data_IF_694085075973
#
_entry.id   IF_694085075973
#
_cell.length_a   1.000
_cell.length_b   1.000
_cell.length_c   1.000
_cell.angle_alpha   90.00
_cell.angle_beta   90.00
_cell.angle_gamma   90.00
#
_symmetry.space_group_name_H-M   'P 1'
#
loop_
_entity.id
_entity.type
_entity.pdbx_description
1 polymer ?
#
# COMPACT_ATOMS: atom_id res chain seq x y z
N UNK A 1 -21.58 6.13 -39.69
CA UNK A 1 -21.49 6.65 -38.44
C UNK A 1 -21.26 5.75 -37.36
N UNK A 2 -19.77 5.44 -37.10
CA UNK A 2 -19.08 4.17 -36.61
C UNK A 2 -19.47 4.37 -35.16
N UNK A 3 -20.05 3.51 -34.37
CA UNK A 3 -20.13 3.81 -32.92
C UNK A 3 -19.33 2.40 -32.62
N UNK A 4 -17.99 2.97 -32.21
CA UNK A 4 -17.09 2.21 -31.36
C UNK A 4 -16.57 2.99 -30.09
N UNK A 5 -16.51 2.58 -29.34
CA UNK A 5 -15.47 2.34 -28.15
C UNK A 5 -16.16 1.56 -26.90
N UNK A 6 -16.27 0.52 -27.20
CA UNK A 6 -15.62 -0.95 -26.08
C UNK A 6 -16.89 -0.27 -24.71
N UNK A 7 -17.81 -1.26 -24.75
CA UNK A 7 -17.70 -2.60 -23.94
C UNK A 7 -16.88 -1.88 -22.19
N UNK A 8 -17.90 -1.86 -21.06
CA UNK A 8 -18.23 -1.81 -20.44
C UNK A 8 -18.41 -3.12 -19.35
N UNK A 9 -18.44 -3.99 -19.99
CA UNK A 9 -18.72 -5.51 -19.69
C UNK A 9 -17.85 -6.58 -20.03
N UNK A 10 -17.24 -6.96 -18.99
CA UNK A 10 -16.63 -8.47 -19.35
C UNK A 10 -14.70 -8.36 -19.55
N UNK A 11 -14.34 -7.85 -18.61
CA UNK A 11 -12.85 -8.92 -18.11
C UNK A 11 -12.94 -8.83 -16.77
N UNK A 12 -13.52 -10.09 -16.36
CA UNK A 12 -12.96 -10.81 -15.19
C UNK A 12 -12.27 -11.97 -15.96
N UNK A 13 -11.20 -11.98 -16.54
CA UNK A 13 -10.10 -12.92 -16.63
C UNK A 13 -9.31 -12.21 -15.40
N UNK A 14 -9.18 -13.03 -13.95
CA UNK A 14 -7.91 -13.15 -12.93
C UNK A 14 -6.53 -13.06 -14.15
N UNK A 15 -6.53 -12.15 -14.49
CA UNK A 15 -4.85 -11.56 -15.09
C UNK A 15 -4.03 -11.37 -14.10
N UNK A 16 -3.07 -11.70 -14.21
CA UNK A 16 -1.73 -11.32 -13.15
C UNK A 16 -1.30 -10.25 -12.91
N UNK A 17 -1.93 -9.35 -13.95
CA UNK A 17 -2.02 -7.73 -13.56
C UNK A 17 -3.27 -6.84 -12.70
N UNK A 18 -4.08 -8.21 -12.61
CA UNK A 18 -5.12 -7.69 -11.52
C UNK A 18 -4.76 -7.84 -10.00
N UNK A 19 -4.17 -9.12 -9.66
CA UNK A 19 -3.76 -8.81 -8.59
C UNK A 19 -2.66 -8.09 -8.15
N UNK A 20 -1.34 -7.90 -8.67
CA UNK A 20 -0.86 -7.01 -8.50
C UNK A 20 -1.30 -5.73 -7.86
N UNK A 21 -2.22 -5.58 -8.82
CA UNK A 21 -2.93 -3.66 -8.86
C UNK A 21 -3.60 -3.98 -7.47
N UNK A 22 -4.49 -5.36 -7.19
CA UNK A 22 -5.13 -5.46 -5.68
C UNK A 22 -4.33 -5.00 -4.87
N UNK A 23 -3.21 -5.78 -4.73
CA UNK A 23 -2.30 -5.84 -3.72
C UNK A 23 -1.19 -4.37 -3.00
N UNK A 24 -1.09 -3.71 -4.82
CA UNK A 24 -0.63 -2.54 -4.63
C UNK A 24 -1.64 -1.42 -3.82
N UNK A 25 -3.22 -1.39 -4.48
CA UNK A 25 -4.01 -0.36 -3.72
C UNK A 25 -3.95 -0.57 -2.38
N UNK A 26 -4.15 -2.20 -1.79
CA UNK A 26 -4.31 -2.61 -0.18
C UNK A 26 -2.77 -2.11 0.40
N UNK A 27 -2.16 -2.04 -0.23
CA UNK A 27 -0.75 -1.48 -0.13
C UNK A 27 -0.57 0.34 0.94
N UNK A 28 -1.18 0.94 -0.60
CA UNK A 28 -1.41 2.45 -0.31
C UNK A 28 -2.39 2.41 0.69
N UNK A 29 -3.23 1.60 0.79
CA UNK A 29 -4.37 2.17 1.73
C UNK A 29 -4.34 1.60 3.02
N UNK A 30 -3.52 1.12 2.93
CA UNK A 30 -2.49 0.54 4.41
C UNK A 30 -2.77 1.30 5.41
N UNK A 31 -3.61 1.69 6.49
CA UNK A 31 -2.83 2.80 7.26
C UNK A 31 -2.82 1.95 8.79
N UNK A 32 -2.24 2.61 10.12
CA UNK A 32 -1.76 2.36 10.97
C UNK A 32 -2.84 1.99 11.77
N UNK A 33 -3.45 0.96 12.54
CA UNK A 33 -4.43 0.52 13.13
C UNK A 33 -3.80 0.26 14.78
N UNK A 34 -4.38 1.21 15.69
CA UNK A 34 -4.52 1.60 16.66
C UNK A 34 -4.07 0.35 17.58
N UNK A 35 -4.94 -0.83 17.16
CA UNK A 35 -4.87 -1.55 18.10
C UNK A 35 -3.86 -2.76 18.05
N UNK A 36 -2.80 -2.27 16.84
CA UNK A 36 -1.84 -3.14 16.64
C UNK A 36 -0.46 -2.60 17.15
N UNK A 37 0.40 -3.54 17.41
CA UNK A 37 2.00 -2.16 17.63
C UNK A 37 2.73 -2.20 16.63
N UNK A 38 3.35 -1.06 16.22
CA UNK A 38 4.02 -0.67 15.18
C UNK A 38 5.19 -1.71 14.45
N UNK A 39 5.59 -2.52 15.25
CA UNK A 39 6.68 -3.67 14.40
C UNK A 39 5.32 -4.42 13.59
N UNK A 40 4.06 -5.11 13.92
CA UNK A 40 3.26 -5.84 12.99
C UNK A 40 2.46 -5.14 12.36
N UNK A 41 2.47 -3.61 11.97
CA UNK A 41 1.43 -2.99 11.06
C UNK A 41 2.89 -2.89 9.98
N UNK A 42 4.25 -2.66 9.99
CA UNK A 42 5.38 -2.05 9.58
C UNK A 42 5.68 -4.08 8.82
N UNK A 43 5.66 -5.16 9.69
CA UNK A 43 5.65 -6.18 9.06
C UNK A 43 4.51 -6.78 7.90
N UNK A 44 3.08 -6.00 8.13
CA UNK A 44 1.98 -6.41 7.52
C UNK A 44 2.18 -5.94 5.51
N UNK A 45 3.13 -4.21 6.13
CA UNK A 45 3.53 -3.78 4.71
C UNK A 45 4.41 -4.53 4.50
N UNK A 46 5.50 -4.73 4.54
CA UNK A 46 6.39 -5.89 4.32
C UNK A 46 5.84 -7.30 3.55
N UNK A 47 4.96 -7.73 4.37
CA UNK A 47 4.25 -9.17 4.02
C UNK A 47 3.52 -8.92 2.35
N UNK A 48 3.14 -7.57 2.24
CA UNK A 48 2.21 -7.63 1.04
C UNK A 48 3.12 -6.85 -0.01
N UNK A 49 4.45 -6.16 0.38
CA UNK A 49 5.27 -5.92 -0.63
C UNK A 49 5.83 -7.41 -0.86
N UNK A 50 6.49 -8.46 -0.60
CA UNK A 50 6.88 -9.77 -0.70
C UNK A 50 5.98 -10.40 -1.93
N UNK A 51 4.55 -10.37 -1.33
CA UNK A 51 3.35 -10.50 -2.12
C UNK A 51 3.68 -10.21 -4.16
N UNK A 52 3.89 -8.65 -3.97
CA UNK A 52 4.41 -7.92 -4.74
C UNK A 52 5.45 -8.90 -5.75
N UNK A 53 6.47 -8.96 -4.97
CA UNK A 53 8.06 -9.55 -5.68
C UNK A 53 7.44 -10.59 -5.79
N UNK A 54 6.30 -11.57 -5.27
CA UNK A 54 6.41 -12.77 -6.25
C UNK A 54 5.59 -12.98 -7.37
N UNK A 55 4.26 -11.80 -7.28
CA UNK A 55 3.90 -11.38 -8.85
C UNK A 55 5.10 -10.82 -10.28
N UNK A 56 6.06 -10.84 -9.79
CA UNK A 56 7.29 -9.63 -11.01
C UNK A 56 6.86 -8.32 -10.67
N UNK A 57 6.35 -7.70 -9.77
CA UNK A 57 5.64 -6.35 -9.48
C UNK A 57 6.31 -5.88 -8.63
N UNK A 58 8.03 -6.18 -7.90
CA UNK A 58 8.37 -5.04 -6.80
C UNK A 58 8.13 -3.45 -6.94
N UNK A 59 8.28 -3.43 -5.75
CA UNK A 59 8.35 -1.74 -5.43
C UNK A 59 9.39 -1.53 -5.12
N UNK A 60 9.97 0.06 -6.09
CA UNK A 60 11.41 0.36 -5.32
C UNK A 60 11.30 0.89 -3.78
N UNK A 61 12.61 0.32 -3.26
CA UNK A 61 12.77 1.03 -2.19
C UNK A 61 12.67 1.96 -1.30
N UNK A 62 12.73 3.30 -2.15
CA UNK A 62 12.11 4.59 -1.84
C UNK A 62 10.52 4.97 -1.81
N UNK A 63 10.11 4.18 -2.72
CA UNK A 63 8.85 4.54 -2.84
C UNK A 63 7.97 3.80 -1.81
N UNK A 64 8.66 2.51 -1.68
CA UNK A 64 7.72 2.05 -0.27
C UNK A 64 8.04 2.47 1.15
N UNK A 65 9.07 3.16 1.23
CA UNK A 65 9.77 3.75 2.25
C UNK A 65 9.06 5.14 2.89
N UNK A 66 8.29 5.82 1.38
CA UNK A 66 7.85 6.86 1.54
C UNK A 66 6.47 6.24 2.18
N UNK A 67 5.94 5.29 1.80
CA UNK A 67 4.41 5.24 1.82
C UNK A 67 4.14 4.62 3.26
N UNK A 68 5.32 3.69 3.41
CA UNK A 68 5.72 3.15 4.92
C UNK A 68 5.36 4.37 6.10
N UNK A 69 6.30 5.37 5.74
CA UNK A 69 6.52 6.64 6.72
C UNK A 69 5.17 7.15 6.52
N UNK A 70 4.31 7.37 5.51
CA UNK A 70 3.15 7.86 5.97
C UNK A 70 1.62 6.91 6.24
N UNK A 71 1.97 5.91 6.55
CA UNK A 71 1.15 5.03 6.80
C UNK A 71 1.21 4.63 8.46
N UNK A 72 2.39 4.99 9.17
CA UNK A 72 2.85 5.42 10.53
C UNK A 72 1.90 6.14 11.49
N UNK A 73 1.42 5.89 12.50
CA UNK A 73 1.00 6.98 13.67
C UNK A 73 1.84 8.57 13.32
N UNK A 74 1.09 9.53 13.32
CA UNK A 74 1.74 10.66 13.60
C UNK A 74 2.69 10.60 15.02
N UNK A 75 3.98 10.86 14.71
CA UNK A 75 4.76 10.97 15.97
C UNK A 75 4.02 11.89 16.58
N UNK A 76 3.81 11.82 17.98
CA UNK A 76 3.12 13.17 18.80
C UNK A 76 4.33 14.02 18.66
N UNK A 77 4.56 14.81 18.17
CA UNK A 77 5.19 16.08 18.33
C UNK A 77 5.94 16.02 19.74
N UNK A 78 7.47 15.78 20.08
CA UNK A 78 7.54 15.19 21.49
C UNK A 78 7.44 17.06 21.99
N UNK A 79 6.16 17.53 23.19
CA UNK A 79 6.74 18.20 23.20
C UNK A 79 7.39 18.45 24.65
N UNK A 80 8.52 18.89 23.81
CA UNK A 80 9.61 19.20 24.79
C UNK A 80 9.19 20.01 26.01
N UNK A 81 8.86 20.03 26.43
CA UNK A 81 9.29 20.68 28.08
C UNK A 81 10.37 21.45 28.26
N UNK A 82 9.97 22.59 27.26
CA UNK A 82 11.18 23.59 27.14
C UNK A 82 10.28 24.30 28.17
N UNK A 83 10.80 24.14 29.75
CA UNK A 83 10.49 25.26 30.72
C UNK A 83 12.01 24.90 31.42
N UNK A 84 12.17 26.44 31.25
CA UNK A 84 13.51 26.95 31.76
C UNK A 84 12.45 27.84 32.69
#
# INVERSE_FOLDING_TARGET
MASLSMELGQRNAATPKSQDVILFNKLQATKYNPNWDVAQHVGSMFMLRAQLAALNADMHDAIFIIMLMRSLPPTPASTVCTGW
#
